data_IF_946081961860
#
_entry.id   IF_946081961860
#
_cell.length_a   1.000
_cell.length_b   1.000
_cell.length_c   1.000
_cell.angle_alpha   90.00
_cell.angle_beta   90.00
_cell.angle_gamma   90.00
#
_symmetry.space_group_name_H-M   'P 1'
#
loop_
_entity.id
_entity.type
_entity.pdbx_description
1 polymer ?
#
# COMPACT_ATOMS: atom_id res chain seq x y z
N UNK A 1 -23.50 -19.56 -3.42
CA UNK A 1 -24.37 -19.86 -2.30
C UNK A 1 -23.09 -19.27 -1.37
N UNK A 2 -22.17 -19.29 -0.75
CA UNK A 2 -21.07 -19.38 0.00
C UNK A 2 -21.05 -17.64 -0.38
N UNK A 3 -20.92 -16.82 -1.31
CA UNK A 3 -20.88 -15.38 -1.18
C UNK A 3 -22.15 -14.23 -1.08
N UNK A 4 -23.49 -15.71 -0.99
CA UNK A 4 -24.42 -14.70 -0.84
C UNK A 4 -24.63 -14.75 0.76
N UNK A 5 -24.28 -15.97 1.14
CA UNK A 5 -24.82 -16.37 2.77
C UNK A 5 -23.04 -15.43 3.52
N UNK A 6 -22.14 -15.10 3.27
CA UNK A 6 -21.20 -14.72 3.43
C UNK A 6 -21.70 -12.73 3.48
N UNK A 7 -21.98 -12.38 2.21
CA UNK A 7 -22.50 -10.89 2.34
C UNK A 7 -24.07 -10.99 3.09
N UNK A 8 -24.96 -11.92 3.09
CA UNK A 8 -25.96 -11.56 4.05
C UNK A 8 -25.50 -11.56 5.46
N UNK A 9 -24.39 -12.11 6.09
CA UNK A 9 -23.85 -12.18 7.15
C UNK A 9 -23.64 -10.59 7.51
N UNK A 10 -23.55 -9.84 6.84
CA UNK A 10 -23.16 -8.25 7.04
C UNK A 10 -23.82 -7.63 6.75
N UNK A 11 -24.94 -7.85 5.73
CA UNK A 11 -26.09 -7.19 4.99
C UNK A 11 -27.40 -8.13 5.42
N UNK A 12 -27.78 -8.15 6.22
CA UNK A 12 -28.88 -9.14 6.58
C UNK A 12 -30.64 -8.39 6.10
N UNK A 13 -30.44 -7.51 5.10
CA UNK A 13 -31.88 -6.93 4.57
C UNK A 13 -31.81 -7.27 3.31
N UNK A 14 -30.61 -7.81 2.74
CA UNK A 14 -30.37 -8.17 0.91
C UNK A 14 -31.13 -8.97 0.80
N UNK A 15 -31.65 -8.87 -0.12
CA UNK A 15 -32.76 -10.21 -0.65
C UNK A 15 -31.97 -11.22 -1.36
N UNK A 16 -32.06 -12.43 -0.71
CA UNK A 16 -31.42 -13.23 -1.57
C UNK A 16 -31.26 -13.81 -3.44
N UNK A 17 -32.50 -13.29 -3.93
CA UNK A 17 -32.61 -13.51 -4.96
C UNK A 17 -31.64 -12.29 -5.81
N UNK A 18 -31.98 -11.11 -5.01
CA UNK A 18 -31.27 -10.24 -5.78
C UNK A 18 -29.48 -9.77 -5.75
N UNK A 19 -29.28 -10.56 -4.67
CA UNK A 19 -27.60 -10.76 -4.81
C UNK A 19 -27.11 -11.81 -5.47
N UNK A 20 -28.32 -12.78 -5.91
CA UNK A 20 -27.64 -13.50 -7.34
C UNK A 20 -27.59 -13.31 -8.51
N UNK A 21 -28.92 -12.17 -8.59
CA UNK A 21 -28.71 -11.38 -10.24
C UNK A 21 -27.11 -10.70 -10.06
N UNK A 22 -26.96 -9.70 -9.09
CA UNK A 22 -26.34 -9.14 -8.57
C UNK A 22 -24.56 -9.60 -9.25
N UNK A 23 -24.40 -10.94 -8.66
CA UNK A 23 -23.14 -11.32 -8.73
C UNK A 23 -22.99 -12.45 -10.27
N UNK A 24 -24.58 -12.93 -10.80
CA UNK A 24 -24.22 -13.30 -11.99
C UNK A 24 -23.59 -12.50 -12.89
N UNK A 25 -24.58 -11.05 -13.06
CA UNK A 25 -23.94 -10.16 -14.00
C UNK A 25 -22.87 -9.41 -13.79
N UNK A 26 -22.44 -9.46 -12.33
CA UNK A 26 -20.50 -8.94 -12.29
C UNK A 26 -19.84 -10.11 -12.52
N UNK A 27 -19.94 -11.32 -12.31
CA UNK A 27 -19.22 -12.03 -13.40
C UNK A 27 -19.25 -12.54 -15.03
N UNK A 28 -20.36 -12.13 -15.19
CA UNK A 28 -20.65 -11.88 -17.09
C UNK A 28 -19.94 -10.83 -17.28
N UNK A 29 -20.04 -9.48 -16.62
CA UNK A 29 -18.84 -8.49 -16.95
C UNK A 29 -17.54 -8.62 -16.66
N UNK A 30 -16.63 -9.16 -15.76
CA UNK A 30 -15.61 -9.35 -15.33
C UNK A 30 -15.43 -10.76 -16.70
N UNK A 31 -15.87 -11.53 -17.19
CA UNK A 31 -15.42 -12.29 -18.30
C UNK A 31 -15.39 -11.63 -19.67
N UNK A 32 -16.41 -10.51 -19.92
CA UNK A 32 -16.39 -10.35 -21.11
C UNK A 32 -15.00 -8.82 -21.06
N UNK A 33 -14.99 -8.54 -19.87
CA UNK A 33 -13.84 -7.73 -19.72
C UNK A 33 -12.37 -8.52 -20.14
N UNK A 34 -12.36 -9.57 -19.52
CA UNK A 34 -11.14 -10.73 -19.74
C UNK A 34 -11.12 -11.32 -20.67
N UNK A 35 -12.03 -11.02 -21.91
CA UNK A 35 -12.05 -11.18 -22.85
C UNK A 35 -12.13 -10.36 -24.52
N UNK A 36 -11.90 -9.45 -23.68
CA UNK A 36 -11.62 -8.19 -24.14
C UNK A 36 -12.86 -7.78 -25.01
N UNK A 37 -14.51 -8.32 -24.26
CA UNK A 37 -15.53 -7.61 -24.76
C UNK A 37 -15.84 -6.72 -24.01
N UNK A 38 -17.33 -6.11 -24.63
CA UNK A 38 -17.86 -4.88 -23.66
C UNK A 38 -18.71 -6.08 -22.88
N UNK A 39 -18.58 -5.30 -21.53
CA UNK A 39 -19.49 -5.88 -20.32
C UNK A 39 -21.09 -5.79 -20.74
N UNK A 40 -21.97 -6.38 -20.12
CA UNK A 40 -23.26 -6.26 -20.43
C UNK A 40 -23.92 -5.27 -19.63
N UNK A 41 -23.20 -4.69 -18.53
CA UNK A 41 -23.25 -2.99 -18.01
C UNK A 41 -22.18 -2.25 -17.92
N UNK A 42 -22.60 -0.68 -18.13
CA UNK A 42 -21.44 -0.15 -17.97
C UNK A 42 -20.70 -0.38 -16.84
N UNK A 43 -19.23 -0.42 -16.71
CA UNK A 43 -19.05 -0.47 -15.48
C UNK A 43 -18.14 1.21 -15.52
N UNK A 44 -18.83 1.96 -14.93
CA UNK A 44 -17.91 3.40 -14.48
C UNK A 44 -16.78 3.10 -13.28
N UNK A 45 -16.53 4.22 -12.91
CA UNK A 45 -15.58 4.70 -11.82
C UNK A 45 -16.52 5.44 -10.54
N UNK A 46 -17.14 5.04 -9.83
CA UNK A 46 -17.96 5.97 -8.45
C UNK A 46 -16.98 7.18 -8.29
N UNK A 47 -17.39 8.13 -8.32
CA UNK A 47 -16.65 8.95 -7.43
C UNK A 47 -16.81 9.02 -5.89
N UNK A 48 -15.81 9.80 -4.94
CA UNK A 48 -16.08 9.73 -3.69
C UNK A 48 -17.55 10.21 -3.53
N UNK A 49 -17.45 11.36 -3.94
CA UNK A 49 -18.79 11.84 -3.88
C UNK A 49 -20.32 11.29 -4.27
N UNK A 50 -20.10 10.39 -5.05
CA UNK A 50 -21.60 9.30 -5.22
C UNK A 50 -21.44 8.26 -3.92
N UNK A 51 -20.25 7.34 -3.91
CA UNK A 51 -20.43 6.50 -2.40
C UNK A 51 -20.44 7.03 -1.28
N UNK A 52 -19.67 8.14 -0.51
CA UNK A 52 -19.70 8.48 0.38
C UNK A 52 -20.77 8.79 0.94
N UNK A 53 -21.91 9.34 0.36
CA UNK A 53 -23.34 9.36 1.07
C UNK A 53 -23.91 7.86 1.59
N UNK A 54 -23.02 7.05 0.92
CA UNK A 54 -23.37 5.40 1.63
C UNK A 54 -22.74 4.93 2.57
N UNK A 55 -21.16 5.58 2.59
CA UNK A 55 -20.67 4.28 3.95
C UNK A 55 -21.24 4.79 5.52
N UNK A 56 -20.55 3.89 6.34
CA UNK A 56 -20.62 3.74 7.28
C UNK A 56 -20.09 4.08 8.63
N UNK A 57 -18.65 3.24 7.74
CA UNK A 57 -17.34 3.65 8.02
C UNK A 57 -16.50 4.18 7.58
N UNK A 58 -14.77 4.49 7.82
CA UNK A 58 -14.07 4.82 7.24
C UNK A 58 -13.42 3.70 5.93
N UNK A 59 -13.53 4.33 4.85
CA UNK A 59 -12.83 3.18 3.48
C UNK A 59 -11.94 2.28 3.77
N UNK A 60 -10.48 2.60 4.60
CA UNK A 60 -9.15 2.15 4.92
C UNK A 60 -9.06 2.36 6.67
N UNK A 61 -8.54 0.95 6.84
CA UNK A 61 -8.00 1.64 8.13
C UNK A 61 -6.63 0.81 7.96
N UNK A 62 -5.91 1.91 8.21
CA UNK A 62 -4.19 1.35 8.60
C UNK A 62 -3.67 0.59 9.85
N UNK A 63 -3.61 -0.59 9.86
CA UNK A 63 -3.36 -1.34 11.23
C UNK A 63 -1.17 -1.98 11.58
N UNK A 64 -0.94 -0.92 12.15
CA UNK A 64 0.31 -0.36 12.60
C UNK A 64 0.56 -1.62 13.53
N UNK A 65 1.15 -2.66 13.16
CA UNK A 65 0.91 -4.12 13.82
C UNK A 65 2.40 -4.72 14.29
N UNK A 66 3.36 -3.21 13.61
CA UNK A 66 4.66 -3.64 14.02
C UNK A 66 5.27 -1.84 14.63
N UNK A 67 5.54 -1.96 16.11
CA UNK A 67 6.23 -0.85 16.58
C UNK A 67 7.53 -0.16 16.19
N UNK A 68 7.46 1.18 16.07
CA UNK A 68 9.28 1.31 15.35
C UNK A 68 10.32 1.39 16.46
N UNK A 69 9.53 1.27 17.88
CA UNK A 69 10.57 1.36 19.17
C UNK A 69 9.49 -0.05 19.79
N UNK A 70 10.48 -1.17 20.41
CA UNK A 70 10.30 -1.72 21.58
C UNK A 70 10.81 -2.09 23.15
N UNK A 71 11.09 -1.74 23.45
CA UNK A 71 11.09 -1.63 25.22
C UNK A 71 12.28 -0.56 25.18
N UNK A 72 11.65 0.55 24.71
CA UNK A 72 13.04 1.82 24.39
C UNK A 72 13.98 1.86 23.45
N UNK A 73 14.04 0.68 22.53
CA UNK A 73 14.95 0.64 21.67
C UNK A 73 14.63 0.70 20.26
N UNK A 74 15.09 0.74 19.56
CA UNK A 74 14.76 0.93 17.82
C UNK A 74 14.07 -0.85 17.46
N UNK A 75 13.31 -0.30 16.87
CA UNK A 75 12.77 -1.91 16.11
C UNK A 75 12.96 -2.30 15.12
N UNK A 76 12.55 -1.49 13.93
CA UNK A 76 12.15 -1.40 12.26
C UNK A 76 13.81 -1.70 12.03
N UNK A 77 13.94 -2.60 10.84
CA UNK A 77 15.35 -2.96 10.60
C UNK A 77 15.89 -1.63 9.16
N UNK A 78 15.34 -0.91 9.83
CA UNK A 78 15.38 0.68 8.77
C UNK A 78 15.13 1.85 9.27
N UNK A 79 16.16 2.87 9.37
CA UNK A 79 15.76 4.16 10.39
C UNK A 79 15.47 5.37 9.17
N UNK A 80 14.62 5.19 8.53
CA UNK A 80 13.95 6.42 7.04
C UNK A 80 14.37 7.38 7.70
N UNK A 81 15.20 8.75 6.93
CA UNK A 81 15.57 9.86 7.30
C UNK A 81 14.11 10.70 7.63
N UNK A 82 12.90 10.45 6.56
CA UNK A 82 11.68 10.81 6.90
C UNK A 82 11.00 10.27 7.03
N UNK A 83 10.86 9.18 8.70
CA UNK A 83 9.86 8.06 8.86
C UNK A 83 9.10 9.44 9.60
N UNK A 84 8.37 9.00 8.85
CA UNK A 84 6.75 9.66 9.30
C UNK A 84 6.26 9.62 11.39
N UNK A 85 6.34 7.88 11.23
CA UNK A 85 5.98 7.54 12.43
C UNK A 85 6.94 7.78 13.29
N UNK A 86 8.44 7.82 13.02
CA UNK A 86 9.54 8.36 14.53
C UNK A 86 9.53 9.46 15.42
N UNK A 87 9.66 8.86 16.62
CA UNK A 87 8.83 9.68 17.74
C UNK A 87 8.09 9.84 17.81
N UNK A 88 6.95 9.51 17.33
CA UNK A 88 5.37 9.62 18.02
C UNK A 88 4.81 8.66 18.52
N UNK A 89 3.61 8.55 19.37
CA UNK A 89 3.42 8.32 20.23
C UNK A 89 2.72 6.72 19.53
N UNK A 90 2.63 6.78 18.39
CA UNK A 90 2.12 5.56 17.79
C UNK A 90 2.75 4.46 17.26
N UNK A 91 4.18 5.14 17.15
CA UNK A 91 5.34 4.66 16.68
C UNK A 91 6.16 3.41 17.89
N UNK A 92 5.58 4.24 19.15
CA UNK A 92 6.15 3.58 20.67
C UNK A 92 4.99 2.68 20.95
N UNK A 93 3.74 2.37 20.70
CA UNK A 93 2.71 1.83 21.28
C UNK A 93 3.58 0.29 21.26
N UNK A 94 3.08 -0.07 22.80
CA UNK A 94 3.17 -1.38 23.04
C UNK A 94 2.53 -2.95 21.67
N UNK A 95 2.76 -3.42 21.04
CA UNK A 95 2.65 -3.82 20.33
C UNK A 95 1.45 -5.38 20.70
N UNK A 96 -0.20 -5.30 19.93
CA UNK A 96 -1.05 -6.08 20.26
C UNK A 96 -0.44 -7.81 19.86
N UNK A 97 -1.20 -8.45 20.85
CA UNK A 97 -0.79 -9.76 20.26
C UNK A 97 -1.29 -10.47 19.14
N UNK A 98 -0.90 -11.45 18.54
CA UNK A 98 -2.03 -12.28 17.17
C UNK A 98 -3.69 -12.33 17.65
N UNK A 99 -3.73 -12.66 18.90
CA UNK A 99 -5.03 -12.80 18.90
C UNK A 99 -6.16 -10.98 19.78
N UNK A 100 -5.60 -10.35 19.89
CA UNK A 100 -6.02 -9.10 20.05
C UNK A 100 -5.83 -8.37 18.87
N UNK A 101 -5.00 -8.75 17.96
CA UNK A 101 -5.13 -8.30 16.69
C UNK A 101 -6.83 -8.68 15.27
N UNK A 102 -6.52 -10.42 15.70
CA UNK A 102 -7.77 -10.76 15.25
C UNK A 102 -8.95 -10.69 15.91
N UNK A 103 -9.04 -9.84 16.76
CA UNK A 103 -10.34 -9.29 17.55
C UNK A 103 -10.94 -8.17 17.00
N UNK A 104 -9.18 -7.30 16.88
CA UNK A 104 -9.61 -6.11 15.99
C UNK A 104 -9.69 -5.86 14.67
N UNK A 105 -9.53 -7.30 13.93
CA UNK A 105 -10.02 -7.01 12.86
C UNK A 105 -11.66 -7.55 12.68
N UNK A 106 -12.01 -8.17 13.80
CA UNK A 106 -12.99 -9.05 13.90
C UNK A 106 -14.50 -7.88 14.29
N UNK A 107 -13.94 -7.13 15.11
CA UNK A 107 -14.41 -5.42 15.14
C UNK A 107 -14.74 -4.65 13.90
N UNK A 108 -13.77 -4.32 13.03
CA UNK A 108 -13.86 -3.73 11.73
C UNK A 108 -14.32 -4.19 10.97
N UNK A 109 -14.65 -5.57 10.49
CA UNK A 109 -15.33 -6.23 9.85
C UNK A 109 -17.34 -6.14 10.20
N UNK A 110 -17.17 -6.09 11.53
CA UNK A 110 -18.46 -5.69 12.19
C UNK A 110 -18.67 -3.83 11.68
N UNK A 111 -17.87 -3.30 12.07
CA UNK A 111 -18.22 -1.65 11.33
C UNK A 111 -18.02 -1.28 9.96
N UNK A 112 -17.92 -2.66 9.09
CA UNK A 112 -18.19 -2.72 7.55
C UNK A 112 -17.19 -1.70 7.05
N UNK A 113 -15.63 -1.86 8.00
CA UNK A 113 -14.34 -1.35 7.08
C UNK A 113 -14.22 -2.14 5.88
N UNK A 114 -14.08 -2.31 4.38
CA UNK A 114 -13.75 -3.04 3.25
C UNK A 114 -12.50 -3.01 3.15
N UNK A 115 -11.24 -2.30 3.96
CA UNK A 115 -9.99 -2.29 3.12
C UNK A 115 -9.07 -2.42 4.22
N UNK A 116 -7.98 -2.81 4.54
CA UNK A 116 -7.08 -2.79 5.78
C UNK A 116 -5.84 -2.90 5.16
N UNK A 117 -5.08 -1.99 5.27
CA UNK A 117 -3.53 -2.12 5.32
C UNK A 117 -2.47 -2.35 6.58
N UNK A 118 -1.74 -3.69 6.36
CA UNK A 118 -1.17 -4.14 7.68
C UNK A 118 0.38 -2.98 7.06
N UNK A 119 0.38 -2.39 8.21
CA UNK A 119 2.11 -1.73 8.09
C UNK A 119 2.73 -1.62 9.16
N UNK A 120 3.36 -0.14 9.70
CA UNK A 120 4.10 0.14 11.43
C UNK A 120 5.22 0.50 10.88
N UNK A 121 6.55 -0.21 11.52
CA UNK A 121 7.76 -0.13 11.73
C UNK A 121 7.82 -1.14 10.52
N UNK A 122 8.22 -2.15 10.51
CA UNK A 122 8.32 -3.06 9.40
C UNK A 122 7.19 -4.73 10.25
N UNK A 123 6.52 -4.63 9.20
CA UNK A 123 5.42 -5.91 9.68
C UNK A 123 5.82 -6.88 9.45
N UNK A 124 6.99 -7.43 8.05
CA UNK A 124 7.55 -8.17 8.09
C UNK A 124 8.27 -8.66 9.62
N UNK A 125 8.82 -8.17 10.12
CA UNK A 125 9.47 -8.46 11.17
C UNK A 125 8.88 -9.47 12.21
N UNK A 126 7.54 -9.52 12.07
CA UNK A 126 6.33 -10.14 13.05
C UNK A 126 6.01 -11.57 12.61
N UNK A 127 6.59 -12.61 13.42
CA UNK A 127 6.89 -13.71 12.96
C UNK A 127 5.02 -14.26 12.57
N UNK A 128 4.33 -13.97 13.06
CA UNK A 128 2.50 -13.94 12.97
C UNK A 128 1.81 -13.10 11.90
N UNK A 129 2.62 -12.46 10.88
CA UNK A 129 1.86 -11.92 10.24
C UNK A 129 1.00 -11.91 9.37
N UNK A 130 1.84 -14.02 8.59
CA UNK A 130 0.92 -14.46 7.30
C UNK A 130 -0.33 -15.17 8.16
N UNK A 131 -0.71 -15.25 9.62
CA UNK A 131 -1.94 -15.46 10.30
C UNK A 131 -2.41 -14.59 10.60
N UNK A 132 -2.16 -13.20 10.39
CA UNK A 132 -3.10 -12.32 10.23
C UNK A 132 -3.59 -11.76 9.07
N UNK A 133 -3.12 -11.83 8.34
CA UNK A 133 -3.27 -11.93 6.76
C UNK A 133 -4.37 -13.08 6.42
N UNK A 134 -4.19 -14.04 6.45
CA UNK A 134 -5.23 -15.49 6.35
C UNK A 134 -6.90 -14.91 7.77
N UNK A 135 -6.47 -14.35 8.79
CA UNK A 135 -7.41 -13.93 9.24
C UNK A 135 -8.09 -12.66 8.63
N UNK A 136 -7.81 -11.97 7.73
CA UNK A 136 -7.94 -10.86 7.16
C UNK A 136 -8.62 -11.11 5.54
N UNK A 137 -8.81 -12.05 5.37
CA UNK A 137 -9.44 -12.16 4.02
C UNK A 137 -10.95 -11.94 3.35
N UNK A 138 -11.42 -11.21 4.38
CA UNK A 138 -12.96 -10.59 4.40
C UNK A 138 -12.36 -9.18 3.60
N UNK A 139 -11.60 -8.85 3.76
CA UNK A 139 -10.84 -6.75 3.42
C UNK A 139 -10.32 -7.38 2.22
N UNK A 140 -10.13 -5.95 1.60
CA UNK A 140 -9.05 -6.49 1.00
C UNK A 140 -8.21 -5.49 1.38
N UNK A 141 -6.95 -6.30 0.91
CA UNK A 141 -5.65 -6.35 2.40
C UNK A 141 -4.63 -6.27 1.18
N UNK A 142 -3.71 -4.75 1.99
CA UNK A 142 -2.31 -4.56 1.42
C UNK A 142 -1.47 -4.64 2.84
N UNK A 143 -0.52 -4.82 2.03
CA UNK A 143 0.94 -4.45 3.08
C UNK A 143 2.13 -3.85 2.68
N UNK A 144 2.02 -2.94 3.84
CA UNK A 144 2.99 -2.01 3.36
C UNK A 144 4.05 -2.65 3.96
N UNK A 145 5.54 -2.19 2.96
CA UNK A 145 7.00 -2.78 3.64
C UNK A 145 8.05 -2.27 2.98
N UNK A 146 9.15 -2.14 3.56
CA UNK A 146 10.18 -1.51 3.45
C UNK A 146 11.32 -2.93 2.35
N UNK A 147 10.37 -3.68 1.50
CA UNK A 147 10.48 -5.07 1.03
C UNK A 147 11.91 -6.12 1.52
N UNK A 148 12.36 -5.85 2.58
CA UNK A 148 13.99 -6.15 2.69
C UNK A 148 13.96 -7.88 3.28
N UNK A 149 12.52 -8.09 3.63
CA UNK A 149 12.10 -9.72 4.18
C UNK A 149 11.29 -10.29 3.31
N UNK A 150 10.95 -9.81 2.39
CA UNK A 150 10.24 -10.34 0.93
C UNK A 150 10.85 -11.49 0.45
N UNK A 151 11.39 -12.79 1.49
CA UNK A 151 11.68 -13.75 0.99
C UNK A 151 10.69 -14.79 0.19
N UNK A 152 11.20 -15.06 -1.16
CA UNK A 152 10.10 -16.34 -2.24
C UNK A 152 9.22 -17.16 -1.21
N UNK A 153 9.55 -17.51 -0.23
CA UNK A 153 8.33 -18.29 0.79
C UNK A 153 7.90 -17.49 1.56
N UNK A 154 7.93 -16.08 2.45
CA UNK A 154 7.39 -15.34 2.45
C UNK A 154 6.14 -14.91 1.60
N UNK A 155 6.39 -14.29 0.60
CA UNK A 155 5.42 -13.84 -0.72
C UNK A 155 4.76 -14.76 -1.03
N UNK A 156 5.25 -16.32 -1.21
CA UNK A 156 4.29 -17.91 -1.66
C UNK A 156 3.28 -17.44 -0.25
N UNK A 157 3.52 -17.67 0.91
CA UNK A 157 2.94 -17.60 2.55
C UNK A 157 1.58 -16.57 2.00
N UNK A 158 2.09 -15.35 1.59
CA UNK A 158 1.11 -14.18 1.73
C UNK A 158 0.47 -14.25 0.37
N UNK A 159 0.60 -14.72 -0.18
CA UNK A 159 0.11 -15.03 -1.79
C UNK A 159 -1.66 -16.10 -1.44
N UNK A 160 -1.03 -17.38 -0.78
CA UNK A 160 -1.26 -17.94 -0.74
C UNK A 160 -2.42 -17.95 0.61
N UNK A 161 -1.88 -16.68 1.44
CA UNK A 161 -3.07 -16.78 2.74
C UNK A 161 -4.15 -15.50 1.97
N UNK A 162 -4.55 -15.04 0.40
CA UNK A 162 -5.11 -14.14 -0.22
C UNK A 162 -4.29 -12.71 -0.07
N UNK A 163 -3.14 -12.43 0.53
CA UNK A 163 -3.18 -10.76 -0.13
C UNK A 163 -3.42 -10.55 -1.23
N UNK A 164 -4.19 -9.34 -1.06
CA UNK A 164 -4.66 -8.43 -2.34
C UNK A 164 -3.09 -8.03 -2.78
N UNK A 165 -2.80 -6.80 -1.89
CA UNK A 165 -1.67 -6.01 -2.36
C UNK A 165 -0.46 -5.73 -1.43
N UNK A 166 0.90 -5.53 -2.11
CA UNK A 166 2.26 -5.66 -1.77
C UNK A 166 2.67 -3.94 -2.02
N UNK A 167 2.75 -3.12 -1.26
CA UNK A 167 3.59 -1.76 -1.59
C UNK A 167 4.87 -1.96 -0.89
N UNK A 168 5.81 -1.67 -1.43
CA UNK A 168 7.34 -1.80 -1.08
C UNK A 168 7.76 -0.13 -1.32
N UNK A 169 8.42 0.40 0.07
CA UNK A 169 9.22 1.73 -0.37
C UNK A 169 10.35 1.61 -1.12
N UNK A 170 10.23 1.88 -1.89
CA UNK A 170 11.96 2.30 -2.41
C UNK A 170 12.21 3.86 -3.43
N UNK A 171 13.57 4.86 -2.49
CA UNK A 171 13.61 5.70 -2.20
C UNK A 171 14.06 5.91 -3.83
N UNK A 172 14.96 5.48 -3.95
CA UNK A 172 15.82 5.50 -5.45
C UNK A 172 16.62 4.02 -6.59
N UNK A 173 16.70 4.71 -7.49
CA UNK A 173 17.02 3.29 -8.82
C UNK A 173 19.07 3.40 -7.70
N UNK A 174 19.54 4.15 -7.48
CA UNK A 174 20.84 4.47 -6.89
C UNK A 174 20.57 3.95 -5.47
N UNK A 175 21.75 2.78 -5.46
CA UNK A 175 21.69 1.88 -4.06
C UNK A 175 22.25 3.00 -2.78
N UNK A 176 23.29 3.95 -3.38
CA UNK A 176 23.58 4.83 -2.43
C UNK A 176 22.73 6.08 -1.95
N UNK A 177 22.06 6.52 -2.89
CA UNK A 177 20.79 7.41 -2.26
C UNK A 177 19.83 6.63 -1.43
N UNK A 178 19.42 5.19 -1.87
CA UNK A 178 18.72 4.63 -0.83
C UNK A 178 19.00 4.54 -0.04
N UNK A 179 20.22 3.68 0.29
CA UNK A 179 20.51 3.75 1.79
C UNK A 179 20.93 4.77 2.59
N UNK A 180 21.05 5.89 2.21
CA UNK A 180 21.21 7.08 3.06
C UNK A 180 19.68 7.60 3.32
N UNK A 181 18.90 7.50 2.54
CA UNK A 181 17.69 7.80 2.97
C UNK A 181 16.69 6.84 3.68
N UNK A 182 17.25 5.72 3.70
CA UNK A 182 16.65 4.74 4.70
C UNK A 182 17.74 3.87 6.20
N UNK A 183 19.20 4.96 5.92
CA UNK A 183 19.63 4.93 7.05
C UNK A 183 20.27 3.18 7.12
N UNK A 184 19.98 2.64 6.26
CA UNK A 184 20.68 1.58 6.57
C UNK A 184 20.89 0.45 4.78
N UNK A 185 22.20 -0.06 4.76
CA UNK A 185 22.39 -0.63 3.96
C UNK A 185 21.14 -2.11 3.43
N UNK A 186 20.54 -1.76 2.45
CA UNK A 186 19.36 -2.64 1.96
C UNK A 186 18.55 -2.78 0.85
N UNK A 187 19.45 -1.80 -0.13
CA UNK A 187 18.94 -1.61 -0.92
C UNK A 187 18.65 -2.81 -2.04
N UNK A 188 20.01 -3.74 -2.18
CA UNK A 188 19.63 -5.27 -2.93
C UNK A 188 18.39 -6.02 -2.11
N UNK A 189 18.33 -6.12 -0.91
CA UNK A 189 17.80 -6.96 0.10
C UNK A 189 16.12 -6.09 -0.51
N UNK A 190 15.59 -4.98 -0.57
CA UNK A 190 14.83 -4.63 -1.03
C UNK A 190 14.24 -4.54 -2.64
N UNK A 191 15.31 -4.44 -3.40
CA UNK A 191 14.68 -4.75 -5.16
C UNK A 191 14.41 -6.39 -5.51
N UNK A 192 15.68 -7.50 -4.61
CA UNK A 192 15.34 -8.73 -4.66
C UNK A 192 13.72 -9.09 -3.97
N UNK A 193 13.33 -7.97 -2.63
CA UNK A 193 11.89 -8.74 -2.54
C UNK A 193 10.51 -8.11 -3.04
N UNK A 194 11.11 -6.76 -4.21
CA UNK A 194 10.25 -6.30 -5.39
C UNK A 194 10.38 -7.68 -5.94
N UNK A 195 11.24 -8.13 -6.52
CA UNK A 195 11.50 -9.35 -7.21
C UNK A 195 10.63 -10.51 -7.18
N UNK A 196 10.74 -10.80 -5.83
CA UNK A 196 9.98 -12.08 -4.85
C UNK A 196 8.66 -12.13 -5.04
N UNK A 197 7.85 -10.93 -4.62
CA UNK A 197 7.00 -10.22 -4.78
C UNK A 197 6.07 -10.69 -5.94
N UNK A 198 6.41 -9.54 -7.09
CA UNK A 198 6.43 -9.88 -8.30
C UNK A 198 6.43 -11.46 -8.91
N UNK A 199 7.22 -12.49 -8.64
CA UNK A 199 7.47 -13.55 -9.01
C UNK A 199 6.27 -14.34 -8.27
N UNK A 200 5.80 -14.25 -6.87
CA UNK A 200 5.06 -14.92 -6.53
C UNK A 200 3.26 -14.73 -6.77
N UNK A 201 3.49 -13.13 -7.60
CA UNK A 201 2.08 -13.19 -8.37
C UNK A 201 1.10 -12.54 -7.18
N UNK A 202 1.68 -11.83 -6.27
CA UNK A 202 1.23 -10.44 -5.69
C UNK A 202 1.29 -9.18 -6.27
N UNK A 203 -0.12 -8.86 -6.68
CA UNK A 203 -0.04 -7.32 -7.09
C UNK A 203 0.93 -6.39 -6.29
N UNK A 204 2.09 -6.61 -6.98
CA UNK A 204 3.27 -5.14 -6.27
C UNK A 204 3.52 -3.72 -6.88
N UNK A 205 2.97 -2.46 -5.63
CA UNK A 205 3.44 -1.91 -6.11
C UNK A 205 4.72 -1.13 -5.44
N UNK A 206 5.36 0.33 -5.91
CA UNK A 206 6.55 0.53 -5.87
C UNK A 206 6.07 1.98 -4.56
N UNK A 207 5.85 2.72 -3.80
CA UNK A 207 5.76 3.54 -2.86
C UNK A 207 7.59 4.55 -3.23
N UNK A 208 7.39 6.03 -3.56
CA UNK A 208 8.73 7.12 -3.57
C UNK A 208 8.44 8.15 -2.83
N UNK A 209 8.45 8.32 -1.43
CA UNK A 209 8.96 9.48 -0.77
C UNK A 209 9.82 10.60 -1.49
N UNK A 210 9.54 11.79 -2.17
CA UNK A 210 10.06 12.09 -3.24
C UNK A 210 10.69 13.54 -2.04
N UNK A 211 12.29 14.12 -1.89
CA UNK A 211 12.86 14.61 -1.39
C UNK A 211 14.54 15.06 -2.45
N UNK A 212 15.17 16.12 -2.20
CA UNK A 212 15.62 16.81 -2.92
C UNK A 212 17.08 15.54 -3.35
N UNK A 213 17.23 14.85 -2.10
CA UNK A 213 18.45 13.67 -3.26
C UNK A 213 17.88 12.67 -4.18
N UNK A 214 16.79 12.54 -4.33
CA UNK A 214 16.13 11.37 -5.26
C UNK A 214 15.29 11.99 -6.68
N UNK A 215 15.27 13.34 -6.71
CA UNK A 215 15.00 14.23 -7.86
C UNK A 215 14.91 13.60 -9.30
N UNK A 216 16.04 12.33 -9.32
CA UNK A 216 15.38 11.62 -10.86
C UNK A 216 14.60 10.92 -10.20
N UNK A 217 13.55 10.49 -10.30
CA UNK A 217 12.54 9.75 -9.76
C UNK A 217 11.90 9.20 -11.39
N UNK A 218 12.28 9.87 -12.95
CA UNK A 218 12.13 9.23 -13.67
C UNK A 218 12.95 7.79 -13.93
N UNK A 219 14.32 8.11 -14.15
CA UNK A 219 14.99 7.13 -13.43
C UNK A 219 14.79 5.69 -12.58
N UNK A 220 14.49 5.78 -11.45
CA UNK A 220 13.46 5.24 -10.78
C UNK A 220 12.36 4.47 -11.14
N UNK A 221 11.57 4.86 -11.98
CA UNK A 221 10.55 4.48 -12.74
C UNK A 221 10.62 3.42 -13.69
N UNK A 222 12.18 4.24 -14.27
CA UNK A 222 12.42 3.49 -14.85
C UNK A 222 12.61 1.37 -14.83
N UNK A 223 13.81 1.91 -13.85
CA UNK A 223 14.08 0.35 -12.93
C UNK A 223 12.71 -0.54 -12.25
N UNK A 224 12.02 0.56 -11.71
CA UNK A 224 11.28 -0.24 -11.46
C UNK A 224 9.99 -1.42 -12.31
N UNK A 225 10.18 -0.28 -13.41
CA UNK A 225 9.45 -1.08 -14.29
C UNK A 225 10.30 -2.33 -15.08
N UNK A 226 11.55 -2.16 -15.03
CA UNK A 226 12.51 -3.33 -15.41
C UNK A 226 12.22 -4.70 -14.17
N UNK A 227 11.70 -4.67 -13.21
CA UNK A 227 11.40 -5.60 -11.73
C UNK A 227 10.32 -5.99 -12.25
N UNK A 228 9.31 -5.28 -12.96
CA UNK A 228 7.77 -5.70 -13.52
C UNK A 228 6.61 -5.00 -12.87
N UNK A 229 7.00 -3.84 -12.39
CA UNK A 229 6.21 -3.26 -11.73
C UNK A 229 5.34 -2.00 -12.11
N UNK A 230 4.12 -2.39 -12.09
CA UNK A 230 3.31 -1.41 -13.31
C UNK A 230 2.30 -0.50 -12.53
N UNK A 231 2.45 -0.64 -11.30
CA UNK A 231 1.64 0.70 -10.47
C UNK A 231 3.16 1.30 -9.43
N UNK A 232 2.71 2.20 -9.19
CA UNK A 232 3.55 3.22 -8.61
C UNK A 232 2.96 4.26 -7.65
N UNK A 233 3.13 4.69 -6.62
CA UNK A 233 2.93 5.87 -6.10
C UNK A 233 4.14 6.64 -5.67
N UNK A 234 3.65 7.95 -5.75
CA UNK A 234 5.07 9.03 -4.52
C UNK A 234 4.16 10.00 -4.40
N UNK A 235 5.00 10.43 -2.98
CA UNK A 235 4.64 11.23 -2.21
C UNK A 235 5.70 12.77 -1.79
N UNK A 236 5.48 13.96 -1.91
CA UNK A 236 6.18 14.40 -0.57
C UNK A 236 6.48 14.22 0.26
N UNK A 237 7.14 15.26 1.62
CA UNK A 237 7.35 14.90 2.64
C UNK A 237 6.48 15.05 3.58
N UNK A 238 5.97 13.90 4.38
CA UNK A 238 4.71 14.15 4.98
C UNK A 238 5.64 15.02 6.33
N UNK A 239 5.12 16.50 6.89
CA UNK A 239 5.82 16.83 7.90
C UNK A 239 4.86 16.91 9.39
N UNK A 240 6.13 15.25 9.53
CA UNK A 240 5.84 14.67 10.93
C UNK A 240 6.88 13.65 11.08
N UNK A 241 7.36 13.20 12.62
CA UNK A 241 8.16 12.82 12.98
C UNK A 241 9.52 12.77 12.43
N UNK A 242 10.12 11.66 11.55
CA UNK A 242 11.51 12.18 11.17
C UNK A 242 11.67 12.92 10.25
N UNK A 243 10.61 13.85 9.58
CA UNK A 243 10.72 14.37 8.53
C UNK A 243 10.46 15.74 8.98
N UNK A 244 10.06 15.90 10.39
CA UNK A 244 10.33 17.54 10.69
C UNK A 244 11.75 17.77 11.45
N UNK A 245 12.32 16.83 11.36
CA UNK A 245 13.93 16.97 11.84
C UNK A 245 14.54 17.94 11.09
N UNK A 246 15.88 19.13 11.66
CA UNK A 246 16.39 20.28 10.39
C UNK A 246 17.45 19.12 9.42
N UNK A 247 17.96 18.22 9.55
CA UNK A 247 18.31 17.32 8.32
C UNK A 247 17.44 17.12 7.46
N UNK A 248 15.93 16.46 7.28
CA UNK A 248 15.31 15.85 6.16
C UNK A 248 14.48 17.23 5.84
N UNK A 249 13.98 18.83 6.55
CA UNK A 249 13.49 19.48 5.92
C UNK A 249 14.38 20.48 5.11
N UNK A 250 16.08 20.08 5.31
CA UNK A 250 17.03 20.58 4.29
C UNK A 250 16.73 19.78 2.90
N UNK A 251 16.19 18.75 3.05
CA UNK A 251 15.83 17.96 1.57
C UNK A 251 14.36 17.82 1.10
N UNK A 252 14.11 18.76 1.43
CA UNK A 252 11.83 19.47 1.24
C UNK A 252 12.35 19.69 -0.22
N UNK A 253 11.67 19.63 -0.96
CA UNK A 253 11.51 20.12 -2.54
C UNK A 253 10.67 21.53 -1.93
N UNK A 254 10.95 22.03 -2.86
CA UNK A 254 9.97 23.31 -3.26
C UNK A 254 8.76 22.89 -3.80
N UNK A 255 7.56 23.56 -4.32
CA UNK A 255 6.24 23.18 -4.57
C UNK A 255 6.52 23.32 -6.28
N UNK A 256 7.62 23.82 -6.74
CA UNK A 256 8.23 23.78 -7.84
C UNK A 256 8.91 23.30 -8.51
N UNK A 257 9.62 22.69 -7.63
CA UNK A 257 10.91 21.57 -7.79
C UNK A 257 10.01 20.28 -7.70
N UNK A 258 9.13 19.97 -6.76
CA UNK A 258 8.26 18.67 -6.57
C UNK A 258 7.15 19.02 -7.76
N UNK A 259 6.56 19.76 -8.68
CA UNK A 259 5.84 19.90 -9.26
C UNK A 259 6.46 19.15 -11.10
N UNK A 260 7.93 19.98 -10.95
CA UNK A 260 8.93 19.87 -12.38
C UNK A 260 9.27 18.25 -12.25
N UNK A 261 9.08 17.61 -11.13
CA UNK A 261 9.75 16.12 -10.97
C UNK A 261 8.17 15.41 -11.37
N UNK A 262 7.54 15.40 -10.54
CA UNK A 262 6.15 14.88 -11.04
C UNK A 262 5.83 15.26 -12.08
N UNK A 263 5.68 16.29 -13.23
CA UNK A 263 5.61 16.51 -14.48
C UNK A 263 6.55 15.43 -15.23
N UNK A 264 7.78 15.68 -15.22
CA UNK A 264 8.35 14.43 -15.87
C UNK A 264 8.39 12.57 -15.38
N UNK A 265 7.76 12.47 -14.38
CA UNK A 265 7.53 11.18 -13.45
C UNK A 265 6.12 10.61 -14.79
N UNK A 266 5.08 11.65 -14.86
CA UNK A 266 3.74 11.14 -15.70
C UNK A 266 4.67 10.73 -16.97
N UNK A 267 5.04 11.46 -17.54
CA UNK A 267 5.78 11.81 -18.91
C UNK A 267 6.38 10.22 -18.75
N UNK A 268 7.30 9.96 -18.27
CA UNK A 268 7.70 8.76 -17.91
C UNK A 268 7.01 7.56 -18.08
N UNK A 269 6.30 7.43 -16.69
CA UNK A 269 4.95 6.57 -16.80
C UNK A 269 4.56 6.32 -17.88
N UNK A 270 3.46 7.40 -18.64
CA UNK A 270 3.12 6.87 -19.65
C UNK A 270 3.83 6.40 -20.86
N UNK A 271 4.86 6.74 -20.53
CA UNK A 271 5.92 6.15 -22.39
C UNK A 271 5.91 4.66 -22.12
N UNK A 272 6.00 4.35 -20.42
CA UNK A 272 6.51 3.04 -19.98
C UNK A 272 4.91 1.98 -20.06
N UNK A 273 3.87 3.11 -20.03
CA UNK A 273 2.56 1.92 -19.64
C UNK A 273 2.34 1.67 -18.70
N UNK A 274 2.85 2.52 -17.54
CA UNK A 274 2.79 2.53 -15.97
C UNK A 274 1.94 3.33 -16.02
N UNK A 275 1.27 2.96 -14.34
CA UNK A 275 0.04 4.05 -13.81
C UNK A 275 0.43 4.56 -12.43
N UNK A 276 0.67 5.76 -12.08
CA UNK A 276 1.50 6.60 -11.29
C UNK A 276 0.28 7.42 -10.69
N UNK A 277 0.54 7.08 -9.27
CA UNK A 277 -0.48 8.06 -8.06
C UNK A 277 0.20 8.63 -7.25
N UNK A 278 -0.16 10.07 -6.94
CA UNK A 278 0.28 11.37 -5.95
C UNK A 278 -0.08 11.40 -4.78
N UNK A 279 0.15 10.71 -3.91
CA UNK A 279 -0.35 10.07 -2.79
C UNK A 279 -0.31 11.46 -1.13
N UNK A 280 0.29 12.56 -1.84
CA UNK A 280 0.34 14.09 -0.88
C UNK A 280 -0.70 14.77 -0.87
N UNK A 281 -1.02 15.19 0.38
CA UNK A 281 -2.25 16.33 0.38
C UNK A 281 -1.84 17.78 -0.70
N UNK A 282 -2.42 17.75 -1.18
CA UNK A 282 -3.18 18.89 -2.45
C UNK A 282 -1.82 19.83 -2.50
N UNK A 283 -1.35 19.83 -2.92
CA UNK A 283 0.07 20.76 -2.92
C UNK A 283 0.32 21.15 -5.03
N UNK A 284 -0.24 20.49 -5.30
CA UNK A 284 -0.45 20.77 -6.85
C UNK A 284 -1.73 21.55 -7.39
N UNK A 285 -1.51 22.32 -8.21
CA UNK A 285 -2.95 22.47 -8.65
C UNK A 285 -3.64 21.88 -9.59
N UNK A 286 -5.16 22.19 -8.96
CA UNK A 286 -5.99 20.99 -10.39
C UNK A 286 -5.50 20.98 -10.95
N UNK A 287 -4.52 21.87 -12.24
CA UNK A 287 -4.92 21.47 -13.48
C UNK A 287 -3.24 20.59 -13.71
N UNK A 288 -2.80 20.22 -12.95
CA UNK A 288 -1.10 19.51 -13.02
C UNK A 288 -1.49 18.22 -13.48
#
# INVERSE_FOLDING_TARGET
>A
EEAVTATRSVYPRTKPEQLREDLALLMESLIAIARGQEPPVEVGTLSLGDYAPYMSAPHRMDLMVSAMTQDGAWHCNQKCLHCYAAGQPMGESRELTTAQWKEALERLRHANIPQVTFTGGEPTLRADLVELVEAAQWFVTRLNTNGRLLTPELCRRLYEASLDSVQVTLYSADAAVHNTLVGAPGFDDTVQGVRNAVAAGLMTSVNTPLCSLNRDYAATLRFVHELGVRYVTCSGLIPSGGAETEASQATRLTQEELTAVLRQAVETAEELGMEIDFTSPGWLPEET
#
